data_IF_540431721426
#
_entry.id   IF_540431721426
#
_cell.length_a   1.000
_cell.length_b   1.000
_cell.length_c   1.000
_cell.angle_alpha   90.00
_cell.angle_beta   90.00
_cell.angle_gamma   90.00
#
_symmetry.space_group_name_H-M   'P 1'
#
loop_
_entity.id
_entity.type
_entity.pdbx_description
1 polymer ?
#
# COMPACT_ATOMS: atom_id res chain seq x y z
N UNK A 1 46.53 -26.71 47.37
CA UNK A 1 46.01 -26.74 45.90
C UNK A 1 44.90 -26.81 45.38
N UNK A 2 44.44 -26.22 44.11
CA UNK A 2 43.12 -26.30 43.90
C UNK A 2 42.13 -24.82 43.63
N UNK A 3 43.22 -23.76 43.57
CA UNK A 3 43.18 -22.47 42.54
C UNK A 3 42.55 -22.45 41.52
N UNK A 4 42.74 -23.54 40.35
CA UNK A 4 42.72 -23.80 38.90
C UNK A 4 40.86 -24.40 38.70
N UNK A 5 40.02 -24.81 39.58
CA UNK A 5 38.68 -25.10 39.06
C UNK A 5 37.56 -23.93 38.93
N UNK A 6 38.13 -22.92 38.47
CA UNK A 6 37.48 -21.75 38.22
C UNK A 6 37.52 -20.92 37.55
N UNK A 7 38.48 -21.29 36.66
CA UNK A 7 39.02 -21.16 35.12
C UNK A 7 38.33 -22.05 33.98
N UNK A 8 37.76 -22.97 34.55
CA UNK A 8 36.74 -24.13 33.13
C UNK A 8 35.87 -23.53 32.85
N UNK A 9 35.00 -22.78 33.98
CA UNK A 9 33.59 -22.70 33.20
C UNK A 9 33.12 -21.29 32.46
N UNK A 10 34.39 -20.77 31.81
CA UNK A 10 34.50 -19.11 31.58
C UNK A 10 34.85 -19.28 29.67
N UNK A 11 34.63 -20.59 29.05
CA UNK A 11 34.77 -20.64 27.74
C UNK A 11 33.93 -21.60 26.93
N UNK A 12 32.71 -21.19 27.29
CA UNK A 12 31.43 -22.00 26.51
C UNK A 12 30.39 -20.84 26.48
N UNK A 13 30.46 -19.32 25.95
CA UNK A 13 29.82 -18.72 25.66
C UNK A 13 30.08 -18.05 23.59
N UNK A 14 29.69 -19.56 23.26
CA UNK A 14 29.65 -19.35 22.24
C UNK A 14 28.83 -18.08 21.46
N UNK A 15 29.37 -17.64 20.66
CA UNK A 15 28.80 -16.46 19.67
C UNK A 15 28.53 -16.70 18.48
N UNK A 16 26.96 -17.51 18.90
CA UNK A 16 26.54 -17.51 17.68
C UNK A 16 26.21 -16.46 16.75
N UNK A 17 27.24 -16.04 16.86
CA UNK A 17 26.50 -14.59 15.20
C UNK A 17 25.98 -15.49 14.22
N UNK A 18 24.52 -15.51 14.17
CA UNK A 18 23.85 -15.72 13.12
C UNK A 18 24.39 -14.73 12.05
N UNK A 19 25.14 -15.32 11.09
CA UNK A 19 25.71 -14.73 10.33
C UNK A 19 24.27 -14.04 8.86
N UNK A 20 23.41 -13.17 9.47
CA UNK A 20 22.94 -12.21 8.53
C UNK A 20 23.26 -12.26 7.26
N UNK A 21 23.01 -13.31 6.65
CA UNK A 21 23.15 -13.35 5.01
C UNK A 21 21.76 -12.33 4.98
N UNK A 22 22.52 -11.38 4.38
CA UNK A 22 21.57 -10.06 3.87
C UNK A 22 20.63 -10.14 2.84
N UNK A 23 19.76 -11.04 2.48
CA UNK A 23 19.17 -11.71 1.80
C UNK A 23 18.31 -10.50 0.68
N UNK A 24 19.06 -10.08 -0.15
CA UNK A 24 18.55 -8.77 -0.92
C UNK A 24 17.17 -8.86 -1.66
N UNK A 25 15.97 -8.26 -0.98
CA UNK A 25 14.83 -8.03 -0.92
C UNK A 25 14.29 -7.92 -2.47
N UNK A 26 14.71 -6.79 -3.27
CA UNK A 26 14.87 -6.76 -4.00
C UNK A 26 15.25 -7.66 -5.52
N UNK A 27 15.79 -9.12 -4.97
CA UNK A 27 16.60 -10.46 -5.86
C UNK A 27 14.73 -10.88 -6.31
N UNK A 28 14.23 -10.83 -5.78
CA UNK A 28 12.73 -11.48 -5.74
C UNK A 28 11.91 -10.42 -6.47
N UNK A 29 11.22 -10.81 -7.52
CA UNK A 29 10.33 -10.35 -8.71
C UNK A 29 8.96 -9.75 -8.03
N UNK A 30 8.46 -10.73 -7.17
CA UNK A 30 7.09 -10.49 -6.22
C UNK A 30 7.04 -10.60 -5.04
N UNK A 31 5.50 -10.23 -4.23
CA UNK A 31 5.50 -10.70 -2.78
C UNK A 31 3.62 -11.44 -2.89
N UNK A 32 3.78 -12.16 -2.46
CA UNK A 32 2.25 -12.69 -2.43
C UNK A 32 1.61 -12.31 -0.93
N UNK A 33 0.74 -11.97 -0.51
CA UNK A 33 0.04 -11.59 0.51
C UNK A 33 -1.07 -12.36 0.79
N UNK A 34 -1.47 -13.46 1.35
CA UNK A 34 -2.61 -14.27 1.57
C UNK A 34 -3.62 -13.76 1.93
N UNK A 35 -5.24 -14.19 1.35
CA UNK A 35 -6.77 -13.26 1.46
C UNK A 35 -6.89 -13.17 2.64
N UNK A 36 -6.44 -14.56 3.62
CA UNK A 36 -6.83 -14.26 5.11
C UNK A 36 -6.00 -14.55 5.71
N UNK A 37 -5.68 -13.91 6.92
CA UNK A 37 -4.14 -14.48 8.14
C UNK A 37 -5.01 -15.32 9.27
N UNK A 38 -3.76 -16.55 9.42
CA UNK A 38 -4.27 -17.29 10.40
C UNK A 38 -5.07 -16.93 11.56
N UNK A 39 -4.66 -15.59 12.48
CA UNK A 39 -5.62 -15.00 13.66
C UNK A 39 -7.06 -14.73 13.07
N UNK A 40 -7.45 -14.72 11.68
CA UNK A 40 -8.20 -13.79 11.24
C UNK A 40 -9.81 -15.07 10.83
N UNK A 41 -10.77 -14.45 11.47
CA UNK A 41 -12.19 -15.96 11.02
C UNK A 41 -12.75 -15.28 9.36
N UNK A 42 -12.07 -14.56 8.59
CA UNK A 42 -12.45 -14.27 7.45
C UNK A 42 -11.11 -13.52 6.39
N UNK A 43 -11.75 -13.53 5.53
CA UNK A 43 -11.10 -12.70 3.94
C UNK A 43 -10.99 -11.27 4.15
N UNK A 44 -9.72 -10.78 4.29
CA UNK A 44 -9.26 -9.48 4.35
C UNK A 44 -10.39 -8.86 5.39
N UNK A 45 -10.18 -9.69 7.04
CA UNK A 45 -10.94 -8.93 7.95
C UNK A 45 -10.12 -7.98 8.57
N UNK A 46 -11.12 -7.13 8.98
CA UNK A 46 -10.31 -5.16 9.33
C UNK A 46 -9.86 -4.63 7.87
N UNK A 47 -9.45 -5.19 7.19
CA UNK A 47 -8.93 -4.75 5.96
C UNK A 47 -7.29 -5.09 5.80
N UNK A 48 -7.08 -6.10 6.90
CA UNK A 48 -5.18 -6.49 6.77
C UNK A 48 -4.91 -6.54 5.99
N UNK A 49 -5.37 -7.39 5.00
CA UNK A 49 -4.69 -8.01 3.56
C UNK A 49 -4.51 -7.24 3.04
N UNK A 50 -5.52 -6.09 2.37
CA UNK A 50 -5.33 -5.40 1.90
C UNK A 50 -4.62 -4.07 1.99
N UNK A 51 -4.43 -3.77 3.00
CA UNK A 51 -3.54 -2.56 3.75
C UNK A 51 -2.04 -3.31 3.26
N UNK A 52 -1.64 -4.62 4.03
CA UNK A 52 -0.24 -5.33 3.84
C UNK A 52 0.20 -5.42 2.66
N UNK A 53 -0.78 -5.57 1.29
CA UNK A 53 -0.77 -5.35 -0.05
C UNK A 53 -0.03 -3.65 -0.37
N UNK A 54 -0.70 -2.90 0.25
CA UNK A 54 -0.47 -1.41 -0.42
C UNK A 54 0.48 -0.97 0.53
N UNK A 55 0.77 -1.58 1.61
CA UNK A 55 1.89 -1.15 2.52
C UNK A 55 3.48 -1.52 1.66
N UNK A 56 3.36 -2.88 1.45
CA UNK A 56 4.06 -3.85 0.46
C UNK A 56 4.35 -2.69 -0.70
N UNK A 57 3.41 -2.45 -1.65
CA UNK A 57 3.46 -1.59 -2.98
C UNK A 57 4.08 -0.26 -2.69
N UNK A 58 3.60 0.11 -1.99
CA UNK A 58 4.46 1.58 -1.43
C UNK A 58 5.75 1.46 -0.91
N UNK A 59 6.26 0.52 -0.65
CA UNK A 59 7.80 0.08 -0.16
C UNK A 59 8.64 -0.48 -1.25
N UNK A 60 8.28 -0.41 -2.59
CA UNK A 60 9.18 -1.16 -3.94
C UNK A 60 8.63 -2.40 -3.84
N UNK A 61 7.65 -2.99 -3.27
CA UNK A 61 7.41 -4.44 -3.68
C UNK A 61 5.93 -4.97 -4.54
N UNK A 62 6.09 -5.82 -5.98
CA UNK A 62 5.08 -6.06 -6.60
C UNK A 62 4.51 -6.84 -5.67
N UNK A 63 3.49 -6.43 -5.03
CA UNK A 63 2.56 -7.38 -3.85
C UNK A 63 1.18 -7.76 -4.48
N UNK A 64 0.56 -8.65 -4.31
CA UNK A 64 -0.77 -9.96 -4.98
C UNK A 64 -1.22 -10.26 -3.94
N UNK A 65 -2.51 -10.00 -4.15
CA UNK A 65 -3.34 -11.00 -3.08
C UNK A 65 -2.82 -12.57 -3.82
N UNK A 66 -3.01 -13.35 -2.72
CA UNK A 66 -3.00 -14.57 -3.60
C UNK A 66 -3.82 -14.90 -4.59
N UNK A 67 -5.92 -14.12 -4.41
CA UNK A 67 -6.26 -14.61 -5.74
C UNK A 67 -5.80 -13.97 -6.94
N UNK A 68 -5.20 -12.80 -6.66
CA UNK A 68 -4.81 -11.93 -7.91
C UNK A 68 -2.90 -12.77 -8.30
N UNK A 69 -2.74 -13.62 -7.80
CA UNK A 69 -1.11 -14.15 -7.98
C UNK A 69 -0.51 -14.36 -9.85
N UNK A 70 0.26 -13.82 -9.49
CA UNK A 70 1.15 -13.81 -11.46
C UNK A 70 1.22 -15.38 -11.09
N UNK A 71 1.35 -15.52 -13.13
CA UNK A 71 1.55 -16.87 -13.35
C UNK A 71 2.92 -16.94 -13.55
N UNK A 72 3.79 -17.24 -12.33
CA UNK A 72 5.39 -16.73 -12.47
C UNK A 72 6.04 -18.01 -11.61
N UNK A 73 7.12 -17.99 -11.63
CA UNK A 73 8.06 -19.04 -10.91
C UNK A 73 7.98 -18.90 -9.24
N UNK A 74 7.32 -19.72 -8.50
CA UNK A 74 7.17 -19.92 -7.24
C UNK A 74 8.61 -19.32 -6.63
N UNK A 75 9.18 -19.79 -7.01
CA UNK A 75 10.67 -19.52 -6.10
C UNK A 75 10.96 -17.83 -6.47
N UNK A 76 10.78 -17.41 -7.55
CA UNK A 76 10.93 -15.69 -7.82
C UNK A 76 9.76 -14.70 -7.04
N UNK A 77 8.91 -15.34 -6.11
CA UNK A 77 8.17 -14.91 -5.11
C UNK A 77 8.59 -14.90 -3.91
N UNK A 78 8.42 -14.11 -2.82
CA UNK A 78 7.96 -13.84 -1.04
C UNK A 78 6.72 -13.93 -1.36
N UNK A 79 6.68 -14.81 0.53
CA UNK A 79 5.04 -14.48 0.74
C UNK A 79 5.02 -14.03 1.56
N UNK A 80 4.17 -12.56 2.56
CA UNK A 80 3.71 -12.10 3.36
C UNK A 80 3.17 -12.99 4.55
N UNK A 81 3.44 -12.55 5.38
CA UNK A 81 1.80 -13.10 6.42
C UNK A 81 2.18 -11.93 7.83
N UNK A 82 1.33 -12.05 8.42
CA UNK A 82 0.53 -11.12 9.24
C UNK A 82 0.41 -12.24 11.07
N UNK A 83 1.64 -12.06 11.44
CA UNK A 83 1.23 -12.60 12.85
C UNK A 83 0.75 -12.00 13.85
N UNK A 84 -0.03 -12.50 14.69
CA UNK A 84 -0.41 -11.75 15.84
C UNK A 84 0.53 -12.32 17.16
N UNK A 85 0.95 -11.53 17.77
CA UNK A 85 1.94 -11.68 18.73
C UNK A 85 1.33 -12.16 19.85
N UNK A 86 1.45 -12.77 20.92
CA UNK A 86 1.32 -13.02 22.66
C UNK A 86 1.01 -11.07 23.43
N UNK A 87 0.18 -10.85 23.29
CA UNK A 87 -0.75 -9.53 24.25
C UNK A 87 -1.58 -9.51 25.35
N UNK A 88 -1.36 -8.69 26.28
CA UNK A 88 -2.45 -9.08 27.51
C UNK A 88 -3.36 -8.12 26.94
N UNK A 89 -3.42 -6.78 26.87
CA UNK A 89 -3.88 -5.57 26.95
C UNK A 89 -3.93 -4.57 25.71
N UNK A 90 -3.12 -5.61 24.39
CA UNK A 90 -3.01 -4.35 23.24
C UNK A 90 -2.81 -5.36 22.02
N UNK A 91 -3.20 -4.65 20.59
CA UNK A 91 -2.84 -5.52 19.45
C UNK A 91 -1.63 -5.54 18.93
N UNK A 92 -1.16 -6.81 19.05
CA UNK A 92 0.50 -6.65 18.46
C UNK A 92 0.50 -7.72 17.48
N UNK A 93 0.99 -7.50 16.49
CA UNK A 93 1.63 -7.84 15.26
C UNK A 93 2.93 -7.49 14.10
N UNK A 94 3.18 -8.33 14.14
CA UNK A 94 4.82 -8.09 13.35
C UNK A 94 4.49 -9.21 11.40
N UNK A 95 5.22 -8.44 10.81
CA UNK A 95 5.01 -9.05 9.64
C UNK A 95 6.44 -9.81 9.13
N UNK A 96 6.22 -11.30 8.88
CA UNK A 96 7.43 -11.47 8.37
C UNK A 96 7.22 -11.57 6.37
N UNK A 97 8.22 -12.24 5.88
CA UNK A 97 8.16 -12.00 4.74
C UNK A 97 9.42 -13.76 4.66
N UNK A 98 8.70 -14.83 3.86
CA UNK A 98 9.34 -16.05 3.59
C UNK A 98 9.70 -16.01 2.06
N UNK A 99 10.71 -17.09 1.92
CA UNK A 99 11.05 -17.59 0.19
C UNK A 99 9.84 -18.92 0.19
N UNK A 100 10.18 -19.32 -1.05
CA UNK A 100 9.17 -20.25 -1.58
C UNK A 100 9.41 -21.67 -0.93
N UNK A 101 10.80 -21.87 0.16
CA UNK A 101 10.83 -23.02 0.72
C UNK A 101 10.29 -22.91 2.32
N UNK A 102 9.90 -21.71 2.89
CA UNK A 102 9.02 -21.26 4.14
C UNK A 102 10.06 -20.56 5.12
N UNK A 103 11.54 -20.27 4.41
CA UNK A 103 12.42 -19.57 5.40
C UNK A 103 12.25 -18.02 5.41
N UNK A 104 12.27 -17.85 6.87
CA UNK A 104 12.02 -16.56 6.96
C UNK A 104 13.12 -15.24 6.33
N UNK A 105 12.96 -14.98 5.49
CA UNK A 105 13.99 -13.91 4.89
C UNK A 105 14.23 -12.53 5.72
N UNK A 106 12.73 -12.25 5.95
CA UNK A 106 12.71 -10.78 6.54
C UNK A 106 11.46 -10.85 7.38
N UNK A 107 11.87 -9.96 9.07
CA UNK A 107 11.03 -10.02 10.40
C UNK A 107 10.78 -8.06 10.47
N UNK A 108 9.62 -7.43 10.24
CA UNK A 108 9.14 -6.07 10.79
C UNK A 108 10.13 -5.90 12.53
N UNK A 109 9.69 -4.79 12.59
CA UNK A 109 9.64 -4.47 14.22
C UNK A 109 8.65 -4.91 14.63
N UNK A 110 7.77 -5.17 15.88
CA UNK A 110 6.82 -4.81 16.50
C UNK A 110 5.94 -4.19 16.71
N UNK A 111 4.69 -4.22 15.70
CA UNK A 111 3.50 -3.09 15.93
C UNK A 111 2.56 -3.18 16.96
N UNK A 112 2.37 -2.34 17.49
CA UNK A 112 1.84 -2.30 18.82
C UNK A 112 0.44 -0.98 18.63
N UNK A 113 -0.74 -1.36 18.97
CA UNK A 113 -1.48 -0.50 19.26
C UNK A 113 -2.17 -0.55 20.56
N UNK A 114 -2.63 0.74 20.77
CA UNK A 114 -2.97 1.27 22.26
C UNK A 114 -4.85 1.65 22.21
N UNK A 115 -5.24 1.52 20.93
CA UNK A 115 -6.68 2.01 20.75
C UNK A 115 -7.69 0.69 21.13
N UNK A 116 -8.51 0.82 21.64
CA UNK A 116 -9.65 -0.11 22.36
C UNK A 116 -10.48 -0.42 21.26
N UNK A 117 -10.62 0.23 20.16
CA UNK A 117 -12.08 -0.33 19.13
C UNK A 117 -11.35 -1.30 18.24
N UNK A 118 -11.58 -2.42 17.61
CA UNK A 118 -11.24 -3.65 17.63
C UNK A 118 -10.73 -3.19 16.22
N UNK A 119 -11.14 -3.23 14.89
CA UNK A 119 -10.66 -2.86 13.84
C UNK A 119 -9.45 -1.95 14.06
N UNK A 120 -9.62 -0.56 14.22
CA UNK A 120 -8.27 0.41 14.19
C UNK A 120 -7.11 -0.17 15.17
N UNK A 121 -7.73 -1.06 15.76
CA UNK A 121 -6.30 -1.17 16.84
C UNK A 121 -5.33 -2.58 16.34
N UNK A 122 -6.23 -3.04 15.18
CA UNK A 122 -5.37 -3.83 14.42
C UNK A 122 -4.79 -3.04 12.87
N UNK A 123 -5.31 -2.25 12.51
CA UNK A 123 -4.53 -1.35 11.60
C UNK A 123 -3.55 -0.85 11.95
N UNK A 124 -3.74 -0.34 12.97
CA UNK A 124 -3.04 0.57 13.90
C UNK A 124 -1.39 0.03 13.91
N UNK A 125 -2.02 -1.42 14.55
CA UNK A 125 -0.41 -2.08 14.72
C UNK A 125 0.06 -2.81 13.89
N UNK A 126 -0.74 -3.14 12.32
CA UNK A 126 -0.25 -3.01 11.06
C UNK A 126 0.47 -1.93 10.53
N UNK A 127 0.18 -0.81 10.33
CA UNK A 127 0.84 0.58 10.38
C UNK A 127 2.28 0.75 11.46
N UNK A 128 2.18 0.11 12.10
CA UNK A 128 3.53 0.24 13.01
C UNK A 128 4.51 -0.78 12.65
N UNK A 129 4.41 -1.90 12.30
CA UNK A 129 4.73 -3.27 12.29
C UNK A 129 5.36 -2.83 10.44
N UNK A 130 5.25 -1.77 9.64
CA UNK A 130 5.43 -2.15 8.48
C UNK A 130 6.76 -0.62 8.30
N UNK A 131 6.94 0.18 9.51
CA UNK A 131 7.27 1.45 9.61
C UNK A 131 9.09 1.02 9.46
N UNK A 132 9.32 -0.68 9.40
CA UNK A 132 10.84 -0.98 9.45
C UNK A 132 10.82 -1.34 7.95
N UNK A 133 10.04 -1.24 6.49
CA UNK A 133 10.22 -1.72 5.74
C UNK A 133 10.68 -0.28 5.20
N UNK A 134 10.45 0.76 5.76
CA UNK A 134 10.69 2.26 5.30
C UNK A 134 12.46 2.58 4.89
N UNK A 135 12.90 1.52 5.68
CA UNK A 135 14.86 1.78 5.60
C UNK A 135 15.31 0.41 4.49
N UNK A 136 14.25 -0.47 4.07
CA UNK A 136 15.12 -1.58 2.96
C UNK A 136 15.35 -1.08 1.42
N UNK A 137 14.34 0.14 1.20
CA UNK A 137 14.71 0.36 -0.07
C UNK A 137 14.72 -0.29 -1.28
N UNK A 138 13.33 -1.42 -1.18
CA UNK A 138 13.34 -2.20 -2.21
C UNK A 138 13.22 -1.67 -3.38
N UNK A 139 13.33 -2.56 -4.67
CA UNK A 139 12.97 -1.89 -6.13
C UNK A 139 13.00 -3.50 -6.90
N UNK A 140 11.95 -3.91 -6.80
CA UNK A 140 11.31 -5.42 -7.32
C UNK A 140 11.50 -5.57 -8.69
N UNK A 141 12.37 -5.67 -9.59
CA UNK A 141 12.07 -6.03 -11.44
C UNK A 141 11.14 -6.38 -11.50
N UNK A 142 10.16 -5.86 -12.78
CA UNK A 142 9.03 -6.33 -13.48
C UNK A 142 9.13 -8.18 -13.46
N UNK A 143 7.76 -8.53 -13.23
CA UNK A 143 7.24 -9.91 -12.81
C UNK A 143 7.51 -10.44 -14.20
N UNK A 144 8.32 -11.60 -14.25
CA UNK A 144 8.66 -12.37 -15.56
C UNK A 144 7.48 -13.37 -15.64
N UNK A 145 6.43 -13.49 -16.14
CA UNK A 145 5.40 -14.34 -16.68
C UNK A 145 6.08 -15.23 -17.18
N UNK A 146 5.64 -16.82 -16.39
CA UNK A 146 5.94 -18.15 -17.29
C UNK A 146 4.82 -17.84 -18.77
N UNK A 147 5.89 -17.69 -19.94
CA UNK A 147 4.99 -18.09 -21.17
C UNK A 147 4.11 -19.53 -21.53
N UNK A 148 2.82 -20.00 -21.75
CA UNK A 148 2.16 -20.90 -22.21
C UNK A 148 2.85 -21.06 -23.19
N UNK A 149 3.89 -21.73 -23.35
CA UNK A 149 4.04 -21.96 -24.71
C UNK A 149 3.40 -23.19 -25.36
N UNK A 150 2.55 -22.83 -25.96
CA UNK A 150 1.77 -23.77 -26.92
C UNK A 150 2.66 -23.72 -28.57
N UNK A 151 3.20 -24.35 -28.78
CA UNK A 151 3.83 -24.61 -30.08
C UNK A 151 3.07 -24.16 -31.38
N UNK A 152 4.22 -23.49 -32.24
CA UNK A 152 4.20 -23.37 -33.44
C UNK A 152 4.46 -22.02 -34.32
N UNK A 153 5.07 -21.51 -35.09
CA UNK A 153 5.76 -21.13 -36.44
C UNK A 153 5.72 -19.28 -35.90
N UNK A 154 6.91 -18.99 -36.35
CA UNK A 154 7.41 -17.79 -36.87
C UNK A 154 7.19 -16.96 -38.04
N UNK A 155 7.41 -15.55 -38.35
CA UNK A 155 7.73 -15.19 -39.64
C UNK A 155 7.19 -13.37 -40.00
N UNK A 156 6.86 -12.67 -40.54
CA UNK A 156 7.88 -11.82 -39.79
C UNK A 156 6.96 -9.76 -40.05
N UNK A 157 7.34 -9.30 -38.92
CA UNK A 157 7.38 -7.88 -39.21
C UNK A 157 7.48 -6.96 -40.29
N UNK A 158 6.71 -5.94 -40.23
CA UNK A 158 7.29 -4.51 -41.32
C UNK A 158 6.46 -3.57 -40.78
N UNK A 159 7.39 -2.63 -40.53
CA UNK A 159 7.03 -1.15 -39.79
C UNK A 159 6.93 -0.17 -41.19
N UNK A 160 6.31 0.54 -40.35
CA UNK A 160 6.09 2.40 -40.73
C UNK A 160 5.33 3.25 -40.43
N UNK A 161 6.08 4.32 -39.39
CA UNK A 161 5.30 5.53 -39.23
C UNK A 161 6.47 6.67 -40.07
N UNK A 162 6.19 7.74 -40.40
CA UNK A 162 5.34 8.76 -38.93
C UNK A 162 4.51 9.99 -39.70
N UNK A 163 4.20 10.89 -39.06
CA UNK A 163 3.67 12.65 -39.55
C UNK A 163 2.80 13.03 -39.42
N UNK A 164 1.67 14.03 -39.40
CA UNK A 164 1.86 14.42 -38.39
C UNK A 164 0.22 15.34 -37.33
N UNK A 165 0.33 15.49 -36.16
CA UNK A 165 0.10 17.09 -36.07
C UNK A 165 -1.26 17.94 -36.42
N UNK A 166 -2.16 18.35 -36.18
CA UNK A 166 -2.28 19.85 -35.07
C UNK A 166 -3.63 19.87 -34.50
N UNK A 167 -3.79 21.04 -33.89
CA UNK A 167 -4.87 21.43 -32.81
C UNK A 167 -5.92 22.01 -33.36
N UNK A 168 -7.41 22.10 -32.89
CA UNK A 168 -7.94 23.45 -32.49
C UNK A 168 -9.49 22.70 -31.63
N UNK A 169 -9.85 23.87 -30.57
CA UNK A 169 -10.96 23.65 -29.74
C UNK A 169 -12.28 24.22 -30.53
N UNK A 170 -13.23 24.22 -29.51
CA UNK A 170 -14.87 24.70 -29.07
C UNK A 170 -15.69 23.94 -28.96
N UNK A 171 -16.48 24.58 -27.52
CA UNK A 171 -17.54 24.37 -27.30
C UNK A 171 -18.92 24.78 -27.93
N UNK A 172 -20.17 24.79 -27.64
CA UNK A 172 -20.95 25.30 -26.13
C UNK A 172 -22.05 24.08 -26.69
N UNK A 173 -23.01 22.97 -25.37
CA UNK A 173 -23.79 22.67 -25.01
C UNK A 173 -24.99 21.69 -26.10
N UNK A 174 -25.02 20.75 -25.70
CA UNK A 174 -26.67 20.83 -24.43
C UNK A 174 -26.77 19.27 -24.13
N UNK A 175 -27.48 19.62 -23.04
CA UNK A 175 -28.15 17.60 -22.23
C UNK A 175 -29.68 17.55 -22.90
N UNK A 176 -30.11 16.64 -22.64
CA UNK A 176 -30.13 15.95 -20.97
C UNK A 176 -30.43 14.69 -21.31
N UNK A 177 -29.87 13.95 -20.29
CA UNK A 177 -30.44 12.91 -19.41
C UNK A 177 -31.14 11.68 -19.71
N UNK A 178 -30.07 10.43 -19.57
CA UNK A 178 -30.59 9.37 -18.82
C UNK A 178 -29.89 8.09 -18.77
N UNK A 179 -29.67 7.73 -16.52
CA UNK A 179 -28.90 6.78 -16.23
C UNK A 179 -28.16 5.23 -16.74
N UNK A 180 -26.43 6.31 -16.07
CA UNK A 180 -26.07 5.33 -15.43
C UNK A 180 -24.72 5.72 -14.45
N UNK A 181 -24.79 4.97 -13.53
CA UNK A 181 -23.75 4.96 -12.58
C UNK A 181 -22.50 4.63 -12.53
N UNK A 182 -21.48 5.84 -12.87
CA UNK A 182 -20.03 5.55 -13.17
C UNK A 182 -19.62 6.72 -11.76
N UNK A 183 -19.20 6.52 -10.63
CA UNK A 183 -18.40 7.21 -9.74
C UNK A 183 -16.96 7.54 -10.66
N UNK A 184 -16.96 8.68 -11.59
CA UNK A 184 -15.36 9.14 -12.18
C UNK A 184 -14.48 9.73 -11.25
N UNK A 185 -13.51 9.63 -11.42
CA UNK A 185 -11.94 10.52 -10.45
C UNK A 185 -12.32 11.80 -11.31
N UNK A 186 -11.85 12.93 -10.34
CA UNK A 186 -11.76 14.38 -10.57
C UNK A 186 -10.45 14.10 -11.98
N UNK A 187 -10.95 14.79 -12.87
CA UNK A 187 -10.48 14.91 -14.40
C UNK A 187 -9.48 15.76 -14.02
N UNK A 188 -9.86 16.81 -13.57
CA UNK A 188 -9.31 18.78 -13.54
C UNK A 188 -7.91 18.44 -13.04
N UNK A 189 -6.90 19.45 -12.88
CA UNK A 189 -5.63 19.66 -12.54
C UNK A 189 -5.53 19.82 -10.77
N UNK A 190 -6.76 20.49 -10.88
CA UNK A 190 -7.37 21.44 -8.89
C UNK A 190 -8.71 20.98 -9.10
N UNK A 191 -9.50 20.67 -8.03
CA UNK A 191 -10.73 20.67 -7.59
C UNK A 191 -11.01 21.28 -6.32
N UNK A 192 -11.65 22.26 -6.09
CA UNK A 192 -12.07 23.02 -4.86
C UNK A 192 -13.28 21.70 -3.98
N UNK A 193 -13.12 22.14 -2.75
CA UNK A 193 -14.36 21.29 -2.01
C UNK A 193 -14.42 21.78 -0.55
N UNK A 194 -15.56 22.45 -0.29
CA UNK A 194 -16.11 22.65 1.03
C UNK A 194 -16.27 21.71 2.28
N UNK A 195 -15.73 22.26 3.59
CA UNK A 195 -15.99 21.04 4.47
C UNK A 195 -16.10 21.81 6.05
N UNK A 196 -16.87 21.76 6.83
CA UNK A 196 -17.23 22.42 7.80
C UNK A 196 -16.72 23.94 7.74
N UNK A 197 -17.28 24.45 6.92
CA UNK A 197 -16.96 25.97 6.54
C UNK A 197 -15.76 26.25 6.32
N UNK A 198 -14.42 26.00 5.69
CA UNK A 198 -13.42 25.48 5.34
C UNK A 198 -12.95 25.26 3.53
N UNK A 199 -12.10 25.85 3.10
CA UNK A 199 -11.98 25.48 2.08
C UNK A 199 -10.50 24.70 1.62
N UNK A 200 -10.67 23.70 0.95
CA UNK A 200 -9.61 22.68 0.53
C UNK A 200 -9.33 22.97 -1.09
N UNK A 201 -8.41 22.52 -0.88
CA UNK A 201 -8.11 22.19 -2.51
C UNK A 201 -7.38 21.06 -2.68
N UNK A 202 -8.06 19.69 -3.84
CA UNK A 202 -7.84 18.55 -4.55
C UNK A 202 -6.57 19.13 -5.90
N UNK A 203 -5.14 18.50 -5.46
CA UNK A 203 -4.64 18.82 -6.59
C UNK A 203 -4.16 17.09 -7.27
N UNK A 204 -4.71 17.58 -8.56
CA UNK A 204 -4.26 15.81 -9.14
C UNK A 204 -3.01 15.76 -9.54
N UNK A 205 -2.09 14.90 -9.39
CA UNK A 205 -0.62 14.74 -9.30
C UNK A 205 -0.23 13.66 -10.61
N UNK A 206 0.74 12.26 -11.22
CA UNK A 206 1.05 12.00 -11.89
C UNK A 206 0.30 10.86 -11.25
N UNK A 207 0.31 10.40 -9.75
CA UNK A 207 0.48 9.23 -9.04
C UNK A 207 -0.85 9.08 -8.21
N UNK A 208 -2.11 10.27 -8.98
CA UNK A 208 -3.25 10.24 -8.02
C UNK A 208 -3.83 11.83 -7.33
N UNK A 209 -3.70 12.22 -6.01
CA UNK A 209 -3.82 13.38 -5.63
C UNK A 209 -3.17 13.86 -4.46
N UNK A 210 -3.26 15.27 -4.06
CA UNK A 210 -3.22 15.82 -2.99
C UNK A 210 -4.01 16.63 -2.60
N UNK A 211 -4.61 16.43 -1.57
CA UNK A 211 -5.56 17.34 -0.39
C UNK A 211 -4.93 17.94 0.41
N UNK A 212 -5.28 19.44 0.54
CA UNK A 212 -4.67 20.93 1.08
C UNK A 212 -5.72 21.22 1.63
N UNK A 213 -5.79 21.99 2.82
CA UNK A 213 -6.50 22.94 3.19
C UNK A 213 -6.29 24.57 3.52
N UNK A 214 -7.15 25.21 2.46
CA UNK A 214 -6.68 26.73 2.46
C UNK A 214 -6.46 27.47 4.10
N UNK A 215 -5.44 27.97 4.24
CA UNK A 215 -5.11 28.46 5.37
C UNK A 215 -4.56 29.75 5.36
N UNK A 216 -4.39 30.78 5.98
CA UNK A 216 -3.43 32.13 6.30
C UNK A 216 -2.33 31.74 7.38
N UNK A 217 -1.92 30.69 7.77
CA UNK A 217 -0.68 30.11 9.01
C UNK A 217 0.50 29.36 7.95
N UNK A 218 0.07 28.77 6.54
CA UNK A 218 1.48 29.15 6.21
C UNK A 218 1.83 30.69 4.41
N UNK A 219 3.14 30.62 4.59
CA UNK A 219 3.46 31.26 3.85
C UNK A 219 2.80 31.18 2.07
N UNK A 220 2.74 30.12 1.63
CA UNK A 220 1.45 30.06 0.17
C UNK A 220 0.05 29.78 0.42
N UNK A 221 -0.15 29.81 1.46
CA UNK A 221 -1.77 29.96 1.65
C UNK A 221 -2.25 27.99 1.73
N UNK A 222 -1.06 27.31 2.18
CA UNK A 222 -1.98 25.88 1.82
C UNK A 222 -1.20 24.88 2.72
N UNK A 223 -2.36 24.22 3.78
CA UNK A 223 -1.39 23.29 3.92
C UNK A 223 -1.79 22.00 3.75
N UNK A 224 -1.13 21.27 3.42
CA UNK A 224 -1.04 19.67 2.98
C UNK A 224 -1.19 18.83 3.94
N UNK A 225 -2.84 18.42 3.68
CA UNK A 225 -3.50 17.07 5.02
C UNK A 225 -2.83 15.88 4.21
N UNK A 226 -2.55 15.52 2.90
CA UNK A 226 -2.10 13.93 2.67
C UNK A 226 -2.53 13.55 1.28
N UNK A 227 -1.95 12.63 0.70
CA UNK A 227 -2.44 12.03 -1.14
C UNK A 227 -3.15 10.96 -0.96
N UNK A 228 -4.05 11.33 -1.93
CA UNK A 228 -4.60 10.01 -2.37
C UNK A 228 -4.65 9.16 -3.53
N UNK A 229 -4.05 8.20 -2.72
CA UNK A 229 -3.35 6.85 -3.64
C UNK A 229 -4.44 5.79 -3.88
N UNK A 230 -4.16 4.90 -4.67
CA UNK A 230 -4.25 3.50 -4.87
C UNK A 230 -5.00 2.73 -6.13
N UNK A 231 -5.20 2.02 -6.74
CA UNK A 231 -4.54 0.92 -7.71
C UNK A 231 -5.94 1.02 -8.17
N UNK A 232 -6.93 1.56 -8.27
CA UNK A 232 -8.01 1.93 -9.04
C UNK A 232 -9.34 2.70 -8.64
N UNK A 233 -9.85 3.35 -9.40
CA UNK A 233 -11.17 4.11 -8.92
C UNK A 233 -12.22 3.57 -7.52
N UNK A 234 -11.98 1.94 -7.21
CA UNK A 234 -12.40 1.50 -6.36
C UNK A 234 -11.92 1.11 -4.85
N UNK A 235 -10.35 1.30 -4.95
CA UNK A 235 -9.47 1.46 -4.11
C UNK A 235 -8.80 2.11 -3.69
N UNK A 236 -9.60 3.30 -3.47
CA UNK A 236 -8.41 4.74 -3.04
C UNK A 236 -8.73 4.80 -1.70
N UNK A 237 -7.27 5.30 -0.98
CA UNK A 237 -6.94 5.40 0.17
C UNK A 237 -6.32 6.84 0.28
N UNK A 238 -6.65 7.62 1.08
CA UNK A 238 -6.55 9.04 1.71
C UNK A 238 -5.49 8.77 2.64
N UNK A 239 -3.89 8.90 2.06
CA UNK A 239 -3.10 8.86 3.50
C UNK A 239 -2.75 10.02 3.81
N UNK A 240 -2.89 10.72 5.38
CA UNK A 240 -2.08 11.76 5.84
C UNK A 240 -1.14 11.99 6.07
N UNK A 241 -0.68 13.07 5.91
CA UNK A 241 1.10 13.17 6.45
C UNK A 241 1.55 12.85 7.61
N UNK A 242 0.66 12.38 8.27
CA UNK A 242 0.80 11.39 9.56
C UNK A 242 0.78 9.94 9.43
N UNK A 243 0.71 9.77 7.91
CA UNK A 243 0.98 8.43 7.57
C UNK A 243 -0.44 7.51 8.07
N UNK A 244 -1.86 8.12 8.28
CA UNK A 244 -2.91 7.45 8.79
C UNK A 244 -3.78 7.37 7.18
N UNK A 245 -4.39 6.69 7.33
CA UNK A 245 -4.77 5.87 6.36
C UNK A 245 -6.51 5.54 6.11
N UNK A 246 -7.11 6.47 5.47
CA UNK A 246 -8.80 6.39 5.04
C UNK A 246 -9.11 5.94 3.84
N UNK A 247 -10.15 5.32 3.78
CA UNK A 247 -10.68 4.85 2.65
C UNK A 247 -11.62 6.27 2.25
N UNK A 248 -11.27 6.39 0.72
CA UNK A 248 -11.65 7.72 0.09
C UNK A 248 -12.71 6.76 -1.30
N UNK A 249 -14.24 7.99 -1.53
CA UNK A 249 -14.33 8.06 -2.50
C UNK A 249 -15.17 9.26 -3.26
N UNK A 250 -15.40 9.04 -4.39
CA UNK A 250 -16.54 10.34 -5.01
C UNK A 250 -17.42 10.00 -4.92
N UNK A 251 -18.39 11.00 -4.85
CA UNK A 251 -19.91 10.21 -5.31
C UNK A 251 -20.45 10.81 -6.76
N UNK A 252 -21.36 10.56 -7.20
CA UNK A 252 -22.03 11.07 -8.73
C UNK A 252 -21.84 12.20 -8.47
N UNK A 253 -21.51 13.40 -7.80
CA UNK A 253 -21.60 15.08 -8.13
C UNK A 253 -20.03 15.14 -7.96
N UNK A 254 -19.02 14.91 -7.85
CA UNK A 254 -17.79 14.43 -7.61
C UNK A 254 -17.22 15.14 -6.03
N UNK A 255 -18.64 14.70 -5.10
CA UNK A 255 -17.92 15.55 -3.55
C UNK A 255 -17.09 14.14 -3.12
N UNK A 256 -15.74 14.63 -2.63
CA UNK A 256 -14.71 13.68 -1.86
C UNK A 256 -15.74 13.34 -1.00
N UNK A 257 -15.10 11.88 -0.33
CA UNK A 257 -15.82 11.44 0.91
C UNK A 257 -15.30 10.64 1.22
N UNK A 258 -14.22 10.92 2.52
CA UNK A 258 -13.31 10.45 3.83
C UNK A 258 -13.55 9.75 4.66
N UNK A 259 -13.60 8.40 4.89
CA UNK A 259 -14.24 7.39 5.75
C UNK A 259 -13.28 7.30 6.73
N UNK A 260 -13.62 8.19 7.98
CA UNK A 260 -12.83 8.05 9.10
C UNK A 260 -13.43 7.01 10.37
N UNK A 261 -12.96 5.96 10.80
CA UNK A 261 -13.60 5.08 11.88
C UNK A 261 -15.39 4.58 11.71
N UNK A 262 -16.16 4.97 11.97
CA UNK A 262 -17.48 5.26 12.33
C UNK A 262 -17.63 6.66 11.27
N UNK A 263 -17.71 7.33 11.02
CA UNK A 263 -18.28 8.96 9.96
C UNK A 263 -17.32 8.97 8.67
N UNK A 264 -18.10 9.58 8.17
CA UNK A 264 -18.02 10.03 6.91
C UNK A 264 -17.91 11.90 6.43
N UNK A 265 -16.58 11.52 6.39
CA UNK A 265 -16.47 13.27 6.07
C UNK A 265 -16.86 13.81 4.50
N UNK A 266 -17.35 14.60 4.45
CA UNK A 266 -18.38 14.91 3.05
C UNK A 266 -17.70 16.11 2.43
N UNK A 267 -16.55 15.92 1.69
CA UNK A 267 -16.12 17.58 1.08
C UNK A 267 -17.29 18.06 0.14
N UNK A 268 -17.50 18.92 -0.16
CA UNK A 268 -18.50 18.99 -0.98
C UNK A 268 -18.24 19.85 -2.12
N UNK A 269 -17.89 19.68 -3.66
CA UNK A 269 -17.02 20.11 -4.60
C UNK A 269 -17.77 20.84 -4.75
N UNK A 270 -16.89 22.55 -5.07
CA UNK A 270 -17.38 23.86 -5.22
C UNK A 270 -16.70 23.63 -6.65
N UNK A 271 -17.63 24.56 -8.20
CA UNK A 271 -17.06 25.15 -9.38
C UNK A 271 -16.38 25.94 -8.89
#
# INVERSE_FOLDING_TARGET
>A
MNKFFIAAFLIVSGFSTAISQTTNLSEFSYVIVPDQFDFLDGKDKYELNSMAKFYLEKHGFNAYLNSETPNANRCDGLYANVEKLPSVLRKKLQVTLKDCNGFVVYTSVEGTSKIKEFKSSYQDALRKAFVSFKSLRVDQKDVELLSNETAATTVPTTIKTPVSENSNTKEIKNAPAENSKVATLPSAKFSNYLFNGKSFLLRKTAEGYSLYEETTTTGDGLLLLGNIEGASSEKLYFVTTSEALYKVSFDALGNLIIQKENTSEVYKKIN
#
